data_IF_719158578090
#
_entry.id   IF_719158578090
#
_cell.length_a   1.000
_cell.length_b   1.000
_cell.length_c   1.000
_cell.angle_alpha   90.00
_cell.angle_beta   90.00
_cell.angle_gamma   90.00
#
_symmetry.space_group_name_H-M   'P 1'
#
loop_
_entity.id
_entity.type
_entity.pdbx_description
1 polymer ?
#
# COMPACT_ATOMS: atom_id res chain seq x y z
N UNK A 1 14.30 -12.84 20.61
CA UNK A 1 14.39 -10.98 20.36
C UNK A 1 12.79 -10.49 20.41
N UNK A 2 12.75 -9.37 20.99
CA UNK A 2 11.53 -9.25 21.16
C UNK A 2 11.68 -8.06 20.16
N UNK A 3 10.66 -9.06 18.99
CA UNK A 3 10.15 -7.69 17.68
C UNK A 3 9.11 -6.57 18.10
N UNK A 4 9.58 -5.66 18.29
CA UNK A 4 8.47 -5.27 18.49
C UNK A 4 7.97 -4.03 17.22
N UNK A 5 6.74 -4.54 16.75
CA UNK A 5 6.14 -4.30 15.44
C UNK A 5 6.02 -2.44 15.51
N UNK A 6 5.76 -2.05 16.63
CA UNK A 6 5.33 -0.64 16.44
C UNK A 6 6.63 0.32 16.04
N UNK A 7 8.17 -0.14 16.25
CA UNK A 7 9.24 0.74 15.97
C UNK A 7 10.14 0.03 14.20
N UNK A 8 9.23 -0.76 14.03
CA UNK A 8 9.41 -1.26 12.56
C UNK A 8 9.00 -0.06 11.72
N UNK A 9 7.98 0.20 11.65
CA UNK A 9 7.28 1.36 10.32
C UNK A 9 7.70 2.88 10.93
N UNK A 10 8.49 3.12 9.96
CA UNK A 10 9.40 4.65 10.10
C UNK A 10 8.74 5.97 9.76
N UNK A 11 7.64 5.38 8.63
CA UNK A 11 6.53 6.29 8.05
C UNK A 11 5.29 5.76 7.37
N UNK A 12 4.69 6.33 7.82
CA UNK A 12 3.21 5.88 7.07
C UNK A 12 2.72 6.89 5.67
N UNK A 13 2.35 6.63 4.52
CA UNK A 13 2.19 7.45 3.43
C UNK A 13 0.84 7.34 2.80
N UNK A 14 -0.68 8.27 3.38
CA UNK A 14 -2.16 7.48 2.71
C UNK A 14 -1.79 8.26 1.33
N UNK A 15 -2.29 7.48 0.08
CA UNK A 15 -2.50 7.75 -1.25
C UNK A 15 -3.83 8.38 -1.31
N UNK A 16 -4.52 7.13 -0.66
CA UNK A 16 -5.69 7.23 -1.12
C UNK A 16 -6.67 6.93 -0.75
N UNK A 17 -7.53 7.58 0.60
CA UNK A 17 -8.50 7.36 1.33
C UNK A 17 -9.38 6.51 1.20
N UNK A 18 -9.63 5.68 1.44
CA UNK A 18 -11.83 5.40 1.27
C UNK A 18 -12.41 6.65 2.04
N UNK A 19 -13.75 6.74 1.54
CA UNK A 19 -14.72 7.84 2.01
C UNK A 19 -14.37 7.47 3.52
N UNK A 20 -14.52 7.95 4.37
CA UNK A 20 -14.29 7.97 6.04
C UNK A 20 -15.80 6.95 6.45
N UNK A 21 -16.82 7.16 5.65
CA UNK A 21 -17.93 5.88 5.79
C UNK A 21 -17.56 4.46 4.99
N UNK A 22 -16.86 3.85 4.71
CA UNK A 22 -16.46 2.83 3.60
C UNK A 22 -15.74 2.24 4.38
N UNK A 23 -16.52 0.81 5.81
CA UNK A 23 -15.59 0.54 6.23
C UNK A 23 -14.85 -0.72 5.09
N UNK A 24 -13.20 -0.74 5.06
CA UNK A 24 -12.54 -1.78 4.26
C UNK A 24 -13.18 -2.92 4.93
N UNK A 25 -13.64 -3.70 3.53
CA UNK A 25 -13.82 -5.52 3.53
C UNK A 25 -13.01 -6.52 3.74
N UNK A 26 -11.63 -5.58 3.25
CA UNK A 26 -10.99 -7.05 2.74
C UNK A 26 -9.57 -5.63 2.94
N UNK A 27 -8.85 -6.64 3.98
CA UNK A 27 -7.20 -5.63 3.71
C UNK A 27 -6.18 -6.68 3.54
N UNK A 28 -5.33 -6.11 2.74
CA UNK A 28 -4.33 -6.93 1.95
C UNK A 28 -2.96 -6.13 1.96
N UNK A 29 -2.25 -6.81 2.41
CA UNK A 29 -0.60 -6.19 2.74
C UNK A 29 0.32 -7.68 1.74
N UNK A 30 1.73 -6.19 1.07
CA UNK A 30 2.47 -6.79 0.65
C UNK A 30 3.47 -6.28 1.24
N UNK A 31 4.55 -7.12 1.06
CA UNK A 31 6.02 -6.51 1.64
C UNK A 31 6.62 -6.96 0.61
N UNK A 32 7.67 -5.47 -0.20
CA UNK A 32 8.29 -5.45 -1.07
C UNK A 32 10.09 -4.89 -0.83
N UNK A 33 10.91 -5.18 -1.68
CA UNK A 33 11.91 -4.05 -1.88
C UNK A 33 11.62 -3.59 -3.21
N UNK A 34 12.99 -2.38 -3.71
CA UNK A 34 12.76 -1.94 -5.13
C UNK A 34 12.52 -2.82 -6.52
N UNK A 35 13.14 -3.92 -6.11
CA UNK A 35 12.43 -4.65 -7.40
C UNK A 35 11.76 -4.94 -7.47
N UNK A 36 10.35 -5.65 -6.90
CA UNK A 36 9.75 -6.26 -6.96
C UNK A 36 8.21 -5.32 -6.44
N UNK A 37 8.32 -4.22 -6.55
CA UNK A 37 7.56 -2.97 -6.66
C UNK A 37 6.70 -3.11 -7.20
N UNK A 38 6.92 -3.14 -9.14
CA UNK A 38 6.35 -3.78 -10.35
C UNK A 38 5.33 -4.67 -9.89
N UNK A 39 6.07 -5.79 -9.59
CA UNK A 39 5.33 -6.86 -9.70
C UNK A 39 3.86 -6.63 -8.26
N UNK A 40 4.46 -6.24 -7.56
CA UNK A 40 3.40 -6.05 -6.39
C UNK A 40 1.99 -4.82 -6.83
N UNK A 41 2.47 -3.75 -7.63
CA UNK A 41 1.77 -2.89 -8.44
C UNK A 41 0.74 -3.69 -9.65
N UNK A 42 1.07 -4.84 -10.34
CA UNK A 42 0.42 -5.37 -11.44
C UNK A 42 -0.08 -6.42 -10.64
N UNK A 43 -0.31 -7.10 -9.39
CA UNK A 43 -1.17 -7.88 -8.35
C UNK A 43 -1.70 -7.38 -7.76
N UNK A 44 -1.61 -6.07 -7.18
CA UNK A 44 -2.93 -5.44 -6.55
C UNK A 44 -3.73 -4.74 -7.69
N UNK A 45 -3.42 -4.47 -8.82
CA UNK A 45 -4.24 -3.96 -10.16
C UNK A 45 -5.37 -5.11 -10.56
N UNK A 46 -4.63 -6.48 -10.67
CA UNK A 46 -5.63 -7.47 -10.81
C UNK A 46 -6.72 -7.79 -9.85
N UNK A 47 -6.15 -7.77 -8.74
CA UNK A 47 -7.29 -7.84 -7.79
C UNK A 47 -8.30 -6.87 -7.48
N UNK A 48 -7.92 -5.61 -8.00
CA UNK A 48 -8.68 -4.85 -7.85
C UNK A 48 -9.54 -4.89 -9.07
N UNK A 49 -9.29 -5.59 -10.14
CA UNK A 49 -10.05 -5.70 -11.46
C UNK A 49 -11.04 -7.03 -11.61
N UNK A 50 -10.46 -7.60 -10.69
CA UNK A 50 -11.50 -8.56 -10.51
C UNK A 50 -12.32 -8.66 -9.33
N UNK A 51 -12.30 -7.88 -8.53
CA UNK A 51 -13.08 -7.79 -7.33
C UNK A 51 -13.56 -6.38 -6.99
N UNK A 52 -14.26 -5.87 -7.81
CA UNK A 52 -14.76 -4.25 -8.06
C UNK A 52 -15.98 -4.02 -6.99
N UNK A 53 -16.93 -5.29 -6.12
CA UNK A 53 -17.95 -4.78 -5.55
C UNK A 53 -17.12 -4.76 -3.84
N UNK A 54 -15.98 -5.07 -3.99
CA UNK A 54 -15.22 -5.16 -2.10
C UNK A 54 -14.35 -4.24 -2.20
N UNK A 55 -15.01 -3.36 -0.83
CA UNK A 55 -14.17 -2.40 -0.65
C UNK A 55 -12.84 -2.91 -0.34
N UNK A 56 -11.67 -2.87 -1.01
CA UNK A 56 -10.33 -3.00 -0.28
C UNK A 56 -9.45 -1.90 0.03
N UNK A 57 -8.57 -2.36 1.44
CA UNK A 57 -7.35 -1.42 1.45
C UNK A 57 -6.43 -1.93 1.00
N UNK A 58 -5.22 -1.77 0.48
CA UNK A 58 -3.87 -1.78 0.46
C UNK A 58 -2.92 -1.53 0.87
N UNK A 59 -2.13 -2.38 1.66
CA UNK A 59 -0.61 -1.98 2.80
C UNK A 59 0.36 -2.84 1.97
N UNK A 60 1.30 -1.47 1.75
CA UNK A 60 2.42 -1.60 1.07
C UNK A 60 3.37 -1.68 1.93
N UNK A 61 4.55 -2.53 2.76
CA UNK A 61 5.50 -2.20 3.53
C UNK A 61 6.57 -2.10 2.40
N UNK A 62 7.47 -1.27 2.55
CA UNK A 62 9.44 -1.22 1.62
C UNK A 62 9.81 -0.26 2.31
N UNK A 63 11.15 -0.87 2.46
CA UNK A 63 12.35 -0.60 3.33
C UNK A 63 12.99 0.66 2.03
N UNK A 64 12.18 0.62 0.84
CA UNK A 64 12.57 1.24 -0.20
C UNK A 64 11.61 2.51 -0.89
N UNK A 65 12.16 3.51 -0.82
CA UNK A 65 11.29 4.66 -0.99
C UNK A 65 11.87 5.91 -1.88
N UNK A 66 12.12 6.18 -3.34
CA UNK A 66 12.74 7.21 -4.08
C UNK A 66 12.09 8.60 -3.52
N UNK A 67 13.04 9.25 -3.33
CA UNK A 67 12.25 10.95 -3.59
C UNK A 67 11.48 11.27 -4.50
N UNK A 68 11.64 11.13 -6.02
CA UNK A 68 11.19 11.05 -7.43
C UNK A 68 9.60 10.15 -6.88
N UNK A 69 9.86 8.93 -6.20
CA UNK A 69 8.76 8.02 -6.45
C UNK A 69 7.69 8.62 -5.26
N UNK A 70 8.32 9.46 -3.63
CA UNK A 70 7.54 10.33 -3.30
C UNK A 70 6.61 11.29 -3.89
N UNK A 71 7.21 12.07 -4.65
CA UNK A 71 7.10 13.29 -5.48
C UNK A 71 5.63 12.86 -6.13
N UNK A 72 5.66 11.51 -6.98
CA UNK A 72 4.59 10.86 -7.84
C UNK A 72 3.56 10.75 -7.33
N UNK A 73 3.59 10.16 -6.11
CA UNK A 73 2.45 9.48 -5.63
C UNK A 73 1.69 10.65 -4.36
N UNK A 74 2.11 11.98 -4.44
CA UNK A 74 1.65 13.21 -4.18
C UNK A 74 1.28 14.21 -5.10
N UNK A 75 1.61 13.94 -6.26
CA UNK A 75 0.68 14.47 -7.37
C UNK A 75 0.04 14.38 -7.99
N UNK A 76 -0.78 12.83 -7.17
CA UNK A 76 -1.88 12.34 -7.90
C UNK A 76 -2.86 12.45 -6.88
N UNK A 77 -2.71 12.88 -5.59
CA UNK A 77 -3.68 13.57 -5.16
C UNK A 77 -4.62 14.94 -5.29
#
# INVERSE_FOLDING_TARGET
MNFDCHQSIKDTIEVFGAPETQTPQLNIAWGVDQNFMFGAAVSMSSVLLHNKDISIHFHLFTDYLDSDYRKKIRKTS
#
